data_IF_323817264207
#
_entry.id   IF_323817264207
#
_cell.length_a   1.000
_cell.length_b   1.000
_cell.length_c   1.000
_cell.angle_alpha   90.00
_cell.angle_beta   90.00
_cell.angle_gamma   90.00
#
_symmetry.space_group_name_H-M   'P 1'
#
loop_
_entity.id
_entity.type
_entity.pdbx_description
1 polymer ?
#
# COMPACT_ATOMS: atom_id res chain seq x y z
N UNK A 1 18.32 24.63 72.08
CA UNK A 1 17.01 25.64 71.58
C UNK A 1 17.04 25.49 69.77
N UNK A 2 15.44 25.63 68.77
CA UNK A 2 15.30 24.56 68.28
C UNK A 2 15.16 24.97 66.59
N UNK A 3 15.20 24.20 65.70
CA UNK A 3 14.37 24.02 64.25
C UNK A 3 15.36 24.60 63.62
N UNK A 4 14.90 24.17 62.03
CA UNK A 4 14.33 23.71 61.19
C UNK A 4 14.47 22.22 60.55
N UNK A 5 13.56 21.70 60.54
CA UNK A 5 13.82 20.78 59.30
C UNK A 5 13.58 21.31 57.81
N UNK A 6 14.46 20.51 56.42
CA UNK A 6 13.86 21.35 55.42
C UNK A 6 14.36 19.84 54.52
N UNK A 7 13.87 18.78 54.24
CA UNK A 7 14.16 17.68 53.31
C UNK A 7 14.12 18.47 52.01
N UNK A 8 14.78 18.06 50.95
CA UNK A 8 14.68 18.32 49.33
C UNK A 8 13.72 17.57 48.80
N UNK A 9 12.66 18.37 48.41
CA UNK A 9 10.79 17.40 47.82
C UNK A 9 11.31 16.68 47.02
N UNK A 10 11.39 15.95 46.97
CA UNK A 10 11.05 14.97 45.63
C UNK A 10 10.26 15.51 44.61
N UNK A 11 10.54 16.06 43.70
CA UNK A 11 10.45 16.79 42.32
C UNK A 11 9.25 15.48 41.63
N UNK A 12 8.18 15.28 41.93
CA UNK A 12 7.10 14.25 41.54
C UNK A 12 6.70 14.77 39.64
N UNK A 13 7.84 14.05 39.63
CA UNK A 13 7.64 14.15 38.00
C UNK A 13 6.15 14.23 37.19
N UNK A 14 6.21 15.03 37.00
CA UNK A 14 3.80 14.85 36.20
C UNK A 14 4.16 14.19 34.37
N UNK A 15 3.74 12.67 34.84
CA UNK A 15 4.04 12.07 33.35
C UNK A 15 2.50 12.14 32.94
N UNK A 16 2.40 14.28 32.44
CA UNK A 16 1.48 13.87 31.09
C UNK A 16 1.71 13.33 29.89
N UNK A 17 0.64 12.40 29.65
CA UNK A 17 1.01 11.51 28.24
C UNK A 17 1.37 12.87 27.33
N UNK A 18 2.42 12.81 26.26
CA UNK A 18 2.62 13.76 25.22
C UNK A 18 2.01 13.20 24.34
N UNK A 19 0.82 13.96 24.30
CA UNK A 19 -0.59 14.04 23.00
C UNK A 19 0.25 13.84 22.26
N UNK A 20 0.40 12.88 21.28
CA UNK A 20 0.96 12.81 20.39
C UNK A 20 0.49 13.67 18.96
N UNK A 21 1.61 14.47 18.53
CA UNK A 21 1.21 15.65 17.17
C UNK A 21 0.35 15.30 16.44
N UNK A 22 -0.96 15.81 16.20
CA UNK A 22 -1.49 15.84 15.31
C UNK A 22 -1.25 16.38 14.45
N UNK A 23 -0.66 15.53 13.32
CA UNK A 23 -0.24 16.39 11.91
C UNK A 23 -1.30 17.30 11.56
N UNK A 24 -1.37 18.05 11.61
CA UNK A 24 -1.88 19.51 11.09
C UNK A 24 -2.02 19.75 9.94
N UNK A 25 -3.13 19.12 9.27
CA UNK A 25 -4.10 19.94 8.49
C UNK A 25 -3.34 21.33 7.08
N UNK A 26 -2.56 20.42 6.21
CA UNK A 26 -2.48 21.36 5.01
C UNK A 26 -2.11 20.03 3.98
N UNK A 27 -2.33 19.06 3.69
CA UNK A 27 -2.57 18.56 2.25
C UNK A 27 -3.63 19.17 1.33
N UNK A 28 -3.53 19.80 0.79
CA UNK A 28 -4.00 20.09 -0.30
C UNK A 28 -4.47 19.02 -1.05
N UNK A 29 -6.08 18.75 -0.84
CA UNK A 29 -7.00 17.58 -1.04
C UNK A 29 -6.05 17.05 -2.37
N UNK A 30 -5.16 15.59 -2.53
CA UNK A 30 -4.15 15.11 -3.42
C UNK A 30 -5.29 14.70 -4.75
N UNK A 31 -5.26 15.29 -5.81
CA UNK A 31 -5.90 14.91 -7.02
C UNK A 31 -6.37 13.69 -7.26
N UNK A 32 -7.07 12.96 -7.07
CA UNK A 32 -7.94 11.85 -7.53
C UNK A 32 -7.01 10.75 -8.43
N UNK A 33 -6.62 9.61 -7.44
CA UNK A 33 -5.46 8.92 -8.89
C UNK A 33 -6.06 8.62 -10.11
N UNK A 34 -7.81 8.44 -10.21
CA UNK A 34 -8.19 8.53 -11.86
C UNK A 34 -7.77 9.49 -13.40
N UNK A 35 -7.54 10.58 -12.73
CA UNK A 35 -7.36 11.88 -13.69
C UNK A 35 -5.95 11.60 -14.15
N UNK A 36 -4.82 10.94 -12.81
CA UNK A 36 -3.25 11.09 -13.49
C UNK A 36 -3.53 9.56 -14.32
N UNK A 37 -4.50 8.60 -13.82
CA UNK A 37 -4.28 7.31 -14.46
C UNK A 37 -4.77 7.27 -15.97
N UNK A 38 -6.14 8.06 -16.46
CA UNK A 38 -6.43 8.37 -17.34
C UNK A 38 -5.59 9.27 -18.39
N UNK A 39 -4.99 10.13 -17.51
CA UNK A 39 -3.60 10.91 -18.51
C UNK A 39 -2.58 10.06 -18.79
N UNK A 40 -1.98 9.09 -18.26
CA UNK A 40 -1.30 8.45 -18.02
C UNK A 40 -1.56 6.87 -19.52
N UNK A 41 -2.45 6.19 -19.09
CA UNK A 41 -3.13 5.65 -20.03
C UNK A 41 -3.31 5.74 -21.72
N UNK A 42 -3.73 7.27 -21.68
CA UNK A 42 -3.48 8.01 -23.01
C UNK A 42 -2.63 8.52 -23.57
N UNK A 43 -1.33 8.14 -22.62
CA UNK A 43 -0.28 9.02 -22.80
C UNK A 43 0.84 7.99 -23.53
N UNK A 44 0.43 6.76 -22.74
CA UNK A 44 1.45 5.90 -22.49
C UNK A 44 2.06 5.06 -23.95
N UNK A 45 1.81 5.77 -24.93
CA UNK A 45 1.73 4.91 -26.60
C UNK A 45 3.33 6.06 -26.48
N UNK A 46 3.82 7.09 -25.66
CA UNK A 46 5.00 7.69 -25.62
C UNK A 46 6.08 7.30 -25.04
N UNK A 47 5.89 6.43 -23.93
CA UNK A 47 7.09 6.13 -22.98
C UNK A 47 7.16 7.52 -22.35
N UNK A 48 8.16 7.11 -20.72
CA UNK A 48 8.70 8.14 -20.09
C UNK A 48 9.67 9.43 -20.60
N UNK A 49 10.37 8.58 -21.26
CA UNK A 49 11.14 9.13 -22.09
C UNK A 49 10.94 10.24 -23.18
N UNK A 50 10.04 10.41 -23.61
CA UNK A 50 9.37 10.88 -24.69
C UNK A 50 8.62 12.00 -24.41
N UNK A 51 7.71 11.88 -22.98
CA UNK A 51 6.93 12.49 -22.33
C UNK A 51 7.80 13.36 -21.82
N UNK A 52 9.08 13.23 -21.56
CA UNK A 52 10.39 14.47 -21.10
C UNK A 52 10.86 14.94 -21.82
N UNK A 53 11.26 14.36 -23.17
CA UNK A 53 11.30 15.34 -24.54
C UNK A 53 10.64 16.39 -24.69
N UNK A 54 9.18 15.94 -24.88
CA UNK A 54 7.93 16.95 -25.52
C UNK A 54 7.78 17.78 -24.24
N UNK A 55 8.36 17.87 -23.23
CA UNK A 55 8.28 18.46 -21.78
C UNK A 55 6.48 18.83 -21.39
N UNK A 56 6.17 17.55 -21.61
CA UNK A 56 4.58 17.23 -21.65
C UNK A 56 4.15 17.66 -19.90
N UNK A 57 5.23 17.28 -18.85
CA UNK A 57 5.18 17.87 -17.62
C UNK A 57 4.67 19.22 -17.78
N UNK A 58 5.08 20.00 -17.98
CA UNK A 58 4.98 21.35 -18.28
C UNK A 58 3.66 21.55 -19.10
N UNK A 59 3.77 21.47 -20.11
CA UNK A 59 1.69 21.07 -20.73
C UNK A 59 0.84 21.02 -20.08
N UNK A 60 1.01 20.01 -19.01
CA UNK A 60 -0.32 19.09 -18.08
C UNK A 60 -0.24 20.98 -16.86
N UNK A 61 0.50 20.82 -16.15
CA UNK A 61 0.30 21.68 -15.88
C UNK A 61 -0.13 23.30 -15.93
N UNK A 62 0.11 23.71 -16.90
CA UNK A 62 -0.77 24.88 -18.03
C UNK A 62 -2.11 24.18 -18.17
N UNK A 63 -2.48 23.34 -18.46
CA UNK A 63 -3.54 22.34 -18.69
C UNK A 63 -4.00 22.58 -17.04
N UNK A 64 -3.56 22.77 -16.00
CA UNK A 64 -4.25 23.18 -14.76
C UNK A 64 -4.11 21.08 -13.83
N UNK A 65 -3.58 20.42 -14.78
CA UNK A 65 -2.85 19.82 -13.26
C UNK A 65 -2.03 19.92 -12.42
N UNK A 66 -2.28 19.54 -11.43
CA UNK A 66 -1.97 19.48 -10.23
C UNK A 66 -0.12 18.83 -10.08
N UNK A 67 1.09 19.30 -9.43
CA UNK A 67 1.98 18.59 -9.91
C UNK A 67 2.14 17.18 -9.32
N UNK A 68 1.38 17.14 -8.35
CA UNK A 68 1.04 15.28 -7.80
C UNK A 68 0.62 14.72 -8.77
N UNK A 69 -0.29 15.01 -9.67
CA UNK A 69 -1.31 14.94 -10.68
C UNK A 69 -0.16 14.28 -11.69
N UNK A 70 0.66 14.77 -12.33
CA UNK A 70 1.77 15.06 -13.46
C UNK A 70 2.33 14.33 -13.00
N UNK A 71 3.31 13.99 -11.85
CA UNK A 71 4.29 12.89 -11.30
C UNK A 71 3.68 11.50 -11.53
N UNK A 72 2.25 11.25 -10.77
CA UNK A 72 1.46 10.24 -11.20
C UNK A 72 1.28 9.86 -12.33
N UNK A 73 0.99 10.55 -13.15
CA UNK A 73 0.86 10.36 -14.73
C UNK A 73 1.79 9.56 -15.38
N UNK A 74 3.26 10.61 -15.10
CA UNK A 74 4.53 10.40 -15.42
C UNK A 74 4.86 8.92 -14.86
N UNK A 75 4.89 8.67 -13.65
CA UNK A 75 4.80 7.21 -13.01
C UNK A 75 4.25 5.95 -14.27
N UNK A 76 2.61 6.25 -14.22
CA UNK A 76 2.01 5.53 -14.72
C UNK A 76 2.36 5.11 -16.61
N UNK A 77 3.32 5.55 -17.24
CA UNK A 77 3.03 5.81 -18.12
C UNK A 77 3.68 4.56 -19.06
N UNK A 78 4.45 3.60 -17.81
CA UNK A 78 5.67 2.55 -18.06
C UNK A 78 5.30 1.68 -16.80
N UNK A 79 4.17 1.85 -15.99
CA UNK A 79 4.17 0.91 -15.15
C UNK A 79 3.40 0.05 -15.10
N UNK A 80 4.28 -1.43 -14.68
CA UNK A 80 3.46 -2.64 -13.91
C UNK A 80 2.11 -2.73 -13.36
N UNK A 81 1.17 -3.23 -14.00
CA UNK A 81 -0.93 -3.58 -13.15
C UNK A 81 -0.28 -4.53 -12.97
N UNK A 82 -1.45 -4.87 -12.03
CA UNK A 82 -1.97 -6.11 -11.55
C UNK A 82 -2.80 -6.94 -12.42
N UNK A 83 -3.31 -6.20 -13.40
CA UNK A 83 -3.80 -7.20 -14.95
C UNK A 83 -2.47 -7.59 -15.83
N UNK A 84 -1.27 -6.29 -15.88
CA UNK A 84 0.14 -7.39 -16.41
C UNK A 84 0.80 -8.36 -15.76
N UNK A 85 0.65 -8.20 -14.62
CA UNK A 85 1.53 -9.14 -13.51
C UNK A 85 0.86 -9.59 -12.68
N UNK A 86 0.17 -10.80 -12.88
CA UNK A 86 -0.51 -11.23 -11.58
C UNK A 86 -0.10 -12.20 -10.68
N UNK A 87 0.95 -11.88 -10.40
CA UNK A 87 1.68 -12.22 -9.21
C UNK A 87 2.09 -11.27 -8.32
N UNK A 88 1.94 -10.83 -7.40
CA UNK A 88 2.05 -9.94 -6.07
C UNK A 88 3.31 -9.71 -5.74
N UNK A 89 4.15 -10.79 -5.24
CA UNK A 89 5.50 -10.76 -5.35
C UNK A 89 6.03 -10.07 -6.65
N UNK A 90 6.35 -10.88 -7.83
CA UNK A 90 6.86 -10.47 -8.81
C UNK A 90 6.37 -9.01 -9.32
N UNK A 91 4.86 -8.57 -9.07
CA UNK A 91 4.77 -7.34 -9.27
C UNK A 91 5.60 -5.70 -8.58
N UNK A 92 5.49 -6.56 -6.86
CA UNK A 92 6.20 -5.52 -6.14
C UNK A 92 7.45 -5.30 -6.65
N UNK A 93 8.21 -6.64 -7.03
CA UNK A 93 9.89 -6.46 -7.57
C UNK A 93 10.13 -6.07 -8.38
N UNK A 94 8.96 -5.77 -9.56
CA UNK A 94 8.94 -5.07 -10.78
C UNK A 94 8.93 -3.53 -10.20
N UNK A 95 8.62 -3.02 -9.64
CA UNK A 95 8.27 -1.78 -9.04
C UNK A 95 9.23 -1.12 -8.35
N UNK A 96 10.22 -2.19 -7.50
CA UNK A 96 10.97 -2.29 -6.70
C UNK A 96 12.74 -1.95 -7.77
N UNK A 97 12.38 -2.41 -8.65
CA UNK A 97 13.27 -2.50 -9.73
C UNK A 97 13.68 -1.08 -10.59
N UNK A 98 12.44 -0.68 -10.89
CA UNK A 98 12.28 0.80 -11.70
C UNK A 98 12.60 1.73 -11.07
N UNK A 99 13.77 2.78 -11.36
CA UNK A 99 14.08 3.52 -10.84
C UNK A 99 13.11 5.05 -10.51
N UNK A 100 12.38 4.70 -11.71
CA UNK A 100 11.02 6.47 -11.72
C UNK A 100 10.26 5.61 -10.28
N UNK A 101 9.76 4.43 -10.32
CA UNK A 101 8.71 3.83 -9.22
C UNK A 101 9.63 4.16 -7.64
N UNK A 102 10.94 3.97 -7.74
CA UNK A 102 11.72 3.74 -6.34
C UNK A 102 11.39 5.49 -5.83
N UNK A 103 11.78 6.58 -6.92
CA UNK A 103 11.78 7.70 -6.70
C UNK A 103 10.18 8.13 -6.60
N UNK A 104 9.37 7.89 -7.14
CA UNK A 104 7.65 7.84 -6.78
C UNK A 104 8.10 7.42 -5.11
N UNK A 105 8.11 6.53 -4.78
CA UNK A 105 8.48 5.55 -3.57
C UNK A 105 8.92 6.36 -2.07
N UNK A 106 9.79 7.54 -2.70
CA UNK A 106 10.86 8.19 -2.01
C UNK A 106 11.75 6.88 -1.10
N UNK A 107 12.15 6.00 -2.04
CA UNK A 107 13.16 5.13 -1.50
C UNK A 107 14.21 5.29 -0.62
N UNK A 108 14.41 5.65 0.18
CA UNK A 108 15.99 6.47 0.52
C UNK A 108 16.56 4.98 1.91
N UNK A 109 17.96 5.26 1.88
CA UNK A 109 18.71 3.97 2.83
C UNK A 109 18.70 5.34 3.91
N UNK A 110 18.71 4.12 5.11
CA UNK A 110 18.73 4.88 6.72
C UNK A 110 19.45 3.30 7.66
N UNK A 111 20.55 3.10 7.84
CA UNK A 111 21.27 2.37 8.64
C UNK A 111 21.44 0.96 8.06
N UNK A 112 22.02 1.38 6.54
CA UNK A 112 22.28 0.48 5.88
C UNK A 112 21.33 -0.82 5.27
N UNK A 113 20.25 0.02 5.33
CA UNK A 113 18.57 -0.94 4.98
C UNK A 113 17.26 0.48 4.45
N UNK A 114 17.21 -0.01 2.78
CA UNK A 114 16.61 1.16 2.49
C UNK A 114 15.00 0.68 2.72
N UNK A 115 14.54 2.51 2.92
CA UNK A 115 12.70 2.15 3.37
C UNK A 115 12.12 3.36 2.38
N UNK A 116 10.65 3.00 2.34
CA UNK A 116 9.70 3.95 1.58
C UNK A 116 9.01 4.50 2.40
N UNK A 117 8.33 5.64 2.10
CA UNK A 117 7.09 6.12 2.46
C UNK A 117 5.60 5.48 2.37
N UNK A 118 5.09 4.85 3.63
CA UNK A 118 4.05 3.63 3.65
C UNK A 118 2.84 4.75 2.50
N UNK A 119 2.76 5.89 2.86
CA UNK A 119 1.64 6.72 1.63
C UNK A 119 1.92 6.66 0.66
N UNK A 120 2.97 6.45 -0.35
CA UNK A 120 3.67 6.92 -1.71
C UNK A 120 3.20 5.10 -2.00
N UNK A 121 3.45 4.15 -1.31
CA UNK A 121 3.52 2.88 -1.67
C UNK A 121 1.28 2.78 -1.92
N UNK A 122 1.01 3.14 -0.70
CA UNK A 122 -0.65 3.28 -0.68
C UNK A 122 -0.87 4.00 -2.70
N UNK A 123 -0.26 5.36 -2.67
CA UNK A 123 -1.19 5.70 -3.50
C UNK A 123 -0.15 5.24 -5.42
N UNK A 124 0.70 4.45 -5.05
CA UNK A 124 1.56 3.03 -6.13
C UNK A 124 0.39 2.32 -6.57
N UNK A 125 -0.18 1.64 -5.57
CA UNK A 125 -1.47 0.98 -5.46
C UNK A 125 -2.10 1.34 -6.53
N UNK A 126 -2.63 2.45 -5.33
CA UNK A 126 -3.87 2.82 -6.13
C UNK A 126 -3.98 3.94 -7.58
N UNK A 127 -2.81 4.28 -7.95
CA UNK A 127 -2.63 4.71 -9.65
C UNK A 127 -2.48 3.11 -10.20
N UNK A 128 -1.80 2.10 -9.98
CA UNK A 128 -1.77 0.85 -10.51
C UNK A 128 -3.51 0.46 -11.04
N UNK A 129 -4.10 0.29 -9.58
CA UNK A 129 -6.10 0.16 -9.84
C UNK A 129 -6.16 0.79 -10.76
N UNK A 130 -5.92 2.42 -10.69
CA UNK A 130 -6.97 3.18 -11.73
C UNK A 130 -6.06 2.76 -12.75
N UNK A 131 -4.86 2.71 -13.14
CA UNK A 131 -4.84 2.37 -14.34
C UNK A 131 -5.75 1.03 -15.08
N UNK A 132 -5.47 0.08 -14.48
CA UNK A 132 -6.12 -1.48 -14.98
C UNK A 132 -8.04 -1.12 -15.10
N UNK A 133 -8.47 0.02 -14.26
CA UNK A 133 -9.89 0.68 -14.40
C UNK A 133 -10.02 1.51 -15.79
N UNK A 134 -9.12 2.07 -15.92
CA UNK A 134 -9.17 3.13 -17.08
C UNK A 134 -9.15 2.21 -18.53
N UNK A 135 -8.29 0.82 -18.22
CA UNK A 135 -8.45 0.19 -19.35
C UNK A 135 -9.51 -0.83 -19.10
N UNK A 136 -10.31 -1.13 -19.05
CA UNK A 136 -11.65 -1.46 -18.38
C UNK A 136 -11.50 -3.03 -17.87
N UNK A 137 -10.31 -3.36 -17.18
CA UNK A 137 -9.98 -3.78 -15.99
C UNK A 137 -11.14 -4.29 -14.95
N UNK A 138 -11.29 -5.19 -14.63
CA UNK A 138 -12.04 -5.53 -13.58
C UNK A 138 -11.18 -5.47 -12.16
N UNK A 139 -11.83 -4.92 -11.37
CA UNK A 139 -10.77 -4.73 -10.08
C UNK A 139 -10.28 -6.37 -9.44
N UNK A 140 -9.13 -6.49 -9.17
CA UNK A 140 -8.27 -7.75 -8.40
C UNK A 140 -8.18 -7.30 -6.88
N UNK A 141 -9.13 -7.19 -6.54
CA UNK A 141 -9.18 -6.63 -4.69
C UNK A 141 -8.58 -7.56 -4.01
N UNK A 142 -8.28 -8.78 -4.09
CA UNK A 142 -7.79 -9.40 -3.20
C UNK A 142 -6.12 -9.51 -3.11
N UNK A 143 -5.41 -9.07 -4.50
CA UNK A 143 -4.32 -8.61 -4.89
C UNK A 143 -3.92 -7.00 -4.70
N UNK A 144 -4.51 -6.35 -4.68
CA UNK A 144 -4.96 -4.97 -4.14
C UNK A 144 -4.80 -5.03 -3.07
N UNK A 145 -5.54 -5.68 -1.65
CA UNK A 145 -5.31 -5.91 -0.35
C UNK A 145 -4.70 -6.59 -0.26
N UNK A 146 -3.64 -7.62 -0.72
CA UNK A 146 -2.79 -8.22 -0.42
C UNK A 146 -1.22 -7.20 -0.52
N UNK A 147 -1.19 -6.45 -1.47
CA UNK A 147 0.15 -5.26 -1.62
C UNK A 147 -0.04 -4.16 -0.59
N UNK A 148 -1.61 -3.49 -0.37
CA UNK A 148 -1.64 -2.68 0.33
C UNK A 148 -1.66 -3.42 2.21
N UNK A 149 -1.20 -4.82 2.51
CA UNK A 149 -0.85 -5.17 3.87
C UNK A 149 0.52 -5.65 3.65
N UNK A 150 1.18 -5.74 2.26
CA UNK A 150 2.83 -6.20 2.50
C UNK A 150 3.43 -5.25 3.04
N UNK A 151 3.41 -3.83 2.95
CA UNK A 151 4.17 -2.42 3.11
C UNK A 151 4.02 -2.71 4.70
N UNK A 152 3.04 -2.82 5.47
CA UNK A 152 2.94 -2.63 6.81
C UNK A 152 3.56 -4.25 7.35
N UNK A 153 3.33 -5.45 7.08
CA UNK A 153 4.31 -6.31 7.22
C UNK A 153 5.19 -6.46 7.57
N UNK A 154 5.92 -5.70 6.06
CA UNK A 154 7.21 -5.50 6.18
C UNK A 154 8.02 -4.16 6.95
N UNK A 155 7.08 -3.76 7.34
CA UNK A 155 7.28 -2.11 8.37
C UNK A 155 7.85 -1.12 7.30
N UNK A 156 7.84 -1.02 6.31
CA UNK A 156 7.88 -0.09 5.19
C UNK A 156 9.40 -0.27 4.74
N UNK A 157 10.17 -1.15 5.22
CA UNK A 157 11.75 -1.75 5.09
C UNK A 157 11.57 -2.64 3.12
N UNK A 158 11.90 -1.71 2.35
CA UNK A 158 12.33 -2.32 1.09
C UNK A 158 12.73 -4.35 0.61
N UNK A 159 13.63 -5.01 1.34
CA UNK A 159 14.28 -6.16 1.35
C UNK A 159 13.06 -6.75 1.54
N UNK A 160 11.99 -6.37 2.44
CA UNK A 160 11.41 -7.13 3.57
C UNK A 160 9.87 -7.40 2.68
N UNK A 161 9.59 -6.55 1.39
CA UNK A 161 8.28 -6.24 1.17
C UNK A 161 8.15 -7.55 0.04
N UNK A 162 9.09 -8.25 -0.73
CA UNK A 162 8.65 -8.97 -1.70
C UNK A 162 8.73 -10.70 -0.69
N UNK A 163 9.43 -10.24 -0.14
CA UNK A 163 9.46 -11.81 1.65
C UNK A 163 8.08 -12.01 1.90
N UNK A 164 7.41 -10.88 2.32
CA UNK A 164 6.09 -10.74 2.43
C UNK A 164 5.15 -11.18 1.78
N UNK A 165 5.10 -10.70 0.84
CA UNK A 165 4.48 -11.07 -0.50
C UNK A 165 4.38 -12.46 -0.75
N UNK A 166 5.30 -13.05 -0.43
CA UNK A 166 5.71 -14.68 -0.55
C UNK A 166 5.12 -15.59 0.64
N UNK A 167 5.49 -14.85 1.59
CA UNK A 167 5.25 -15.73 2.83
C UNK A 167 3.46 -15.81 3.82
N UNK A 168 2.63 -14.59 2.59
CA UNK A 168 1.74 -14.57 3.35
C UNK A 168 0.70 -15.93 2.66
N UNK A 169 0.47 -16.98 3.45
CA UNK A 169 -0.54 -17.27 3.28
C UNK A 169 -2.32 -17.05 2.41
N UNK A 170 -2.50 -17.65 1.07
CA UNK A 170 -3.90 -17.14 0.58
C UNK A 170 -5.08 -17.48 1.35
N UNK A 171 -4.93 -18.40 2.85
CA UNK A 171 -5.58 -18.23 3.35
C UNK A 171 -6.38 -18.13 4.52
N UNK A 172 -6.99 -17.08 4.79
CA UNK A 172 -7.93 -16.92 5.85
C UNK A 172 -9.09 -17.53 5.27
N UNK A 173 -9.31 -18.69 4.93
CA UNK A 173 -10.74 -19.41 5.17
C UNK A 173 -10.78 -20.08 5.92
N UNK A 174 -12.06 -18.89 7.22
CA UNK A 174 -12.21 -19.50 7.49
C UNK A 174 -12.67 -21.05 8.74
N UNK A 175 -12.42 -21.71 9.57
CA UNK A 175 -12.97 -22.84 9.44
C UNK A 175 -14.37 -23.43 9.43
N UNK A 176 -14.76 -23.34 8.75
CA UNK A 176 -16.35 -23.71 8.29
C UNK A 176 -16.22 -25.03 9.42
N UNK A 177 -16.51 -24.71 10.47
CA UNK A 177 -17.22 -25.89 11.97
C UNK A 177 -18.11 -26.32 11.05
N UNK A 178 -18.37 -26.94 10.53
CA UNK A 178 -19.65 -28.08 9.72
C UNK A 178 -19.74 -29.16 10.85
N UNK A 179 -20.48 -29.17 11.29
CA UNK A 179 -20.53 -30.47 12.66
C UNK A 179 -21.44 -31.39 11.53
N UNK A 180 -20.54 -32.07 11.39
CA UNK A 180 -21.39 -33.48 10.47
C UNK A 180 -21.97 -34.12 12.25
N UNK A 181 -23.43 -33.99 12.26
CA UNK A 181 -24.53 -34.79 13.13
C UNK A 181 -24.45 -35.80 12.00
N UNK A 182 -23.78 -37.03 12.33
CA UNK A 182 -24.14 -38.16 11.56
C UNK A 182 -26.34 -38.45 11.73
N UNK A 183 -26.75 -38.98 10.43
CA UNK A 183 -27.58 -39.07 10.18
C UNK A 183 -28.66 -40.33 10.87
N UNK A 184 -29.09 -39.93 11.44
CA UNK A 184 -29.52 -42.01 12.68
C UNK A 184 -30.47 -42.20 12.11
N UNK A 185 -30.17 -43.39 11.04
CA UNK A 185 -31.01 -44.21 10.36
C UNK A 185 -31.42 -45.30 11.06
N UNK A 186 -32.70 -45.36 11.90
CA UNK A 186 -33.44 -46.38 12.24
C UNK A 186 -33.77 -47.46 11.20
N UNK A 187 -33.33 -48.68 11.03
CA UNK A 187 -34.08 -49.55 10.58
C UNK A 187 -32.99 -51.38 10.01
N UNK A 188 -32.70 -51.40 11.39
CA UNK A 188 -32.59 -52.89 10.99
C UNK A 188 -32.87 -54.15 12.14
N UNK A 189 -34.32 -54.78 11.68
CA UNK A 189 -34.77 -55.62 12.75
C UNK A 189 -34.18 -56.78 12.27
N UNK A 190 -33.49 -57.58 13.53
CA UNK A 190 -33.55 -59.07 13.69
C UNK A 190 -34.30 -60.29 14.27
N UNK A 191 -35.05 -60.87 13.40
CA UNK A 191 -35.94 -61.92 13.94
C UNK A 191 -35.27 -63.35 14.47
N UNK A 192 -35.81 -63.44 16.03
CA UNK A 192 -36.17 -64.68 16.92
C UNK A 192 -34.82 -64.97 17.43
N UNK A 193 -34.85 -66.20 17.91
CA UNK A 193 -35.88 -67.60 18.31
C UNK A 193 -37.36 -67.30 18.42
#
# INVERSE_FOLDING_TARGET
IPAAARAPATAGADPRPRRPLRSNSNQAAEPPPDLAARAAFRLRPLGRAEFDRLHLAAALRVAGLDPSAVERARTGLELATPRTMPDAAHLASAWLADPEVRRFLQVHDWDGAEWLVPDRWIALVDLAEALDRAAGAKPAAARIAHLRSATEAANNRVDRIALGLVAAPSDRTSPKETASRPKRTAAERPKRP
#
